data_IF_500267163102
#
_entry.id   IF_500267163102
#
_cell.length_a   1.000
_cell.length_b   1.000
_cell.length_c   1.000
_cell.angle_alpha   90.00
_cell.angle_beta   90.00
_cell.angle_gamma   90.00
#
_symmetry.space_group_name_H-M   'P 1'
#
loop_
_entity.id
_entity.type
_entity.pdbx_description
1 polymer ?
#
# COMPACT_ATOMS: atom_id res chain seq x y z
N UNK A 1 -13.62 36.19 -15.68
CA UNK A 1 -14.63 34.65 -15.10
C UNK A 1 -13.64 33.67 -15.68
N UNK A 2 -12.70 32.90 -14.54
CA UNK A 2 -12.40 31.55 -14.96
C UNK A 2 -12.68 30.90 -12.99
N UNK A 3 -13.60 29.95 -13.49
CA UNK A 3 -13.77 28.92 -12.43
C UNK A 3 -13.03 27.82 -12.41
N UNK A 4 -12.33 28.90 -10.78
CA UNK A 4 -11.50 26.99 -10.68
C UNK A 4 -12.54 26.11 -9.68
N UNK A 5 -12.73 24.89 -10.57
CA UNK A 5 -13.01 23.86 -9.69
C UNK A 5 -12.31 23.40 -8.97
N UNK A 6 -12.17 24.44 -7.41
CA UNK A 6 -11.97 23.73 -6.10
C UNK A 6 -12.07 22.31 -6.07
N UNK A 7 -11.37 21.28 -6.48
CA UNK A 7 -11.50 19.85 -6.20
C UNK A 7 -11.58 19.16 -4.72
N UNK A 8 -12.87 18.97 -4.32
CA UNK A 8 -13.08 18.90 -2.93
C UNK A 8 -11.59 17.88 -2.24
N UNK A 9 -11.40 18.32 -0.64
CA UNK A 9 -10.02 17.77 -0.54
C UNK A 9 -10.51 16.95 -0.45
N UNK A 10 -11.63 15.56 0.22
CA UNK A 10 -11.67 14.20 0.50
C UNK A 10 -12.14 13.70 -1.10
N UNK A 11 -12.16 14.23 -2.29
CA UNK A 11 -11.75 13.83 -3.07
C UNK A 11 -10.51 13.28 -4.05
N UNK A 12 -9.69 14.55 -4.16
CA UNK A 12 -8.06 14.23 -4.02
C UNK A 12 -7.18 13.44 -3.34
N UNK A 13 -7.93 13.14 -1.98
CA UNK A 13 -7.11 12.08 -0.57
C UNK A 13 -7.22 10.68 -1.43
N UNK A 14 -9.05 10.72 -1.83
CA UNK A 14 -9.59 9.72 -2.57
C UNK A 14 -8.88 9.09 -3.53
N UNK A 15 -8.53 9.87 -4.87
CA UNK A 15 -8.08 9.60 -5.75
C UNK A 15 -6.66 9.31 -5.84
N UNK A 16 -5.57 9.71 -4.78
CA UNK A 16 -4.31 9.87 -4.42
C UNK A 16 -4.14 8.30 -3.87
N UNK A 17 -5.26 7.67 -2.73
CA UNK A 17 -5.59 6.16 -2.51
C UNK A 17 -5.73 5.53 -3.40
N UNK A 18 -6.52 5.25 -4.37
CA UNK A 18 -6.28 4.32 -5.28
C UNK A 18 -5.62 4.58 -6.10
N UNK A 19 -5.31 5.31 -7.05
CA UNK A 19 -4.07 4.91 -7.77
C UNK A 19 -2.61 3.86 -7.25
N UNK A 20 -2.31 4.53 -5.80
CA UNK A 20 -1.49 3.65 -4.73
C UNK A 20 -2.05 2.70 -5.04
N UNK A 21 -2.94 2.31 -4.46
CA UNK A 21 -3.72 1.22 -4.31
C UNK A 21 -3.37 0.05 -5.38
N UNK A 22 -4.02 0.56 -6.66
CA UNK A 22 -4.03 -0.02 -8.27
C UNK A 22 -3.03 -0.83 -8.12
N UNK A 23 -1.99 -0.06 -8.44
CA UNK A 23 -0.57 0.24 -8.77
C UNK A 23 -0.08 -1.04 -7.51
N UNK A 24 -0.44 -1.01 -6.41
CA UNK A 24 0.23 -2.30 -5.19
C UNK A 24 -0.36 -3.70 -5.91
N UNK A 25 -2.00 -3.73 -6.18
CA UNK A 25 -2.66 -4.82 -6.19
C UNK A 25 -2.24 -5.48 -7.21
N UNK A 26 -2.48 -4.97 -8.76
CA UNK A 26 -2.28 -4.96 -10.31
C UNK A 26 -0.68 -5.66 -10.11
N UNK A 27 0.55 -5.44 -9.17
CA UNK A 27 1.40 -5.77 -9.15
C UNK A 27 1.44 -7.18 -8.53
N UNK A 28 0.79 -7.44 -7.35
CA UNK A 28 0.84 -8.61 -6.75
C UNK A 28 0.01 -9.67 -7.58
N UNK A 29 -1.08 -9.25 -8.02
CA UNK A 29 -1.70 -10.23 -8.94
C UNK A 29 -1.00 -10.87 -10.16
N UNK A 30 -0.70 -9.94 -10.68
CA UNK A 30 0.33 -10.18 -11.62
C UNK A 30 1.55 -10.82 -11.60
N UNK A 31 2.23 -11.34 -9.97
CA UNK A 31 2.99 -12.11 -9.64
C UNK A 31 2.24 -13.30 -9.30
N UNK A 32 0.79 -13.60 -9.14
CA UNK A 32 0.20 -14.56 -9.36
C UNK A 32 -0.31 -14.77 -7.70
N UNK A 33 -0.66 -13.39 -6.81
CA UNK A 33 -1.20 -13.82 -5.81
C UNK A 33 -2.81 -13.34 -5.86
N UNK A 34 -3.49 -13.63 -5.09
CA UNK A 34 -5.12 -13.75 -5.15
C UNK A 34 -5.04 -12.33 -3.99
N UNK A 35 -5.52 -11.29 -4.10
CA UNK A 35 -6.16 -10.49 -2.96
C UNK A 35 -7.10 -10.38 -2.63
N UNK A 36 -7.62 -10.13 -1.25
CA UNK A 36 -9.07 -10.13 -0.71
C UNK A 36 -9.49 -8.23 -0.13
N UNK A 37 -10.85 -8.64 -0.87
CA UNK A 37 -10.93 -6.93 -0.82
C UNK A 37 -11.02 -6.57 0.86
N UNK A 38 -10.45 -5.38 0.89
CA UNK A 38 -10.71 -4.78 1.87
C UNK A 38 -12.14 -4.70 2.88
N UNK A 39 -12.65 -4.24 2.48
CA UNK A 39 -14.23 -4.47 3.31
C UNK A 39 -14.65 -6.00 3.51
N UNK A 40 -14.74 -6.74 2.84
CA UNK A 40 -14.50 -8.63 3.08
C UNK A 40 -13.74 -8.57 4.28
N UNK A 41 -12.62 -8.32 4.35
CA UNK A 41 -11.39 -8.73 5.58
C UNK A 41 -12.22 -7.78 6.46
N UNK A 42 -12.21 -6.74 6.37
CA UNK A 42 -13.11 -6.21 7.89
C UNK A 42 -13.55 -6.42 8.45
N UNK A 43 -15.17 -6.77 7.31
CA UNK A 43 -16.42 -7.42 8.13
C UNK A 43 -15.93 -8.71 8.87
N UNK A 44 -15.23 -9.80 8.12
CA UNK A 44 -14.45 -10.57 8.36
C UNK A 44 -13.86 -10.91 10.57
N UNK A 45 -13.72 -9.70 10.22
CA UNK A 45 -12.40 -9.23 11.46
C UNK A 45 -13.52 -9.11 12.65
N UNK A 46 -14.68 -7.80 11.80
CA UNK A 46 -15.31 -7.35 13.22
C UNK A 46 -16.41 -8.45 13.73
N UNK A 47 -16.91 -9.48 12.47
CA UNK A 47 -17.95 -10.20 12.88
C UNK A 47 -17.02 -11.05 13.85
N UNK A 48 -15.89 -11.48 13.84
CA UNK A 48 -14.90 -12.69 14.50
C UNK A 48 -14.69 -11.64 16.06
N UNK A 49 -14.86 -10.41 16.13
CA UNK A 49 -14.36 -9.51 17.11
C UNK A 49 -15.76 -9.40 18.09
N UNK A 50 -17.27 -9.48 17.45
CA UNK A 50 -18.13 -9.25 18.24
C UNK A 50 -18.89 -10.67 19.07
N UNK A 51 -18.65 -11.68 18.21
CA UNK A 51 -19.13 -12.93 19.41
C UNK A 51 -18.49 -12.95 20.69
N UNK A 52 -18.03 -12.09 20.80
CA UNK A 52 -17.99 -11.13 22.72
C UNK A 52 -17.31 -12.19 23.40
N UNK A 53 -16.20 -12.57 23.23
CA UNK A 53 -15.10 -14.00 24.03
C UNK A 53 -13.97 -12.70 24.48
N UNK A 54 -13.47 -11.74 24.19
CA UNK A 54 -12.43 -11.36 24.20
C UNK A 54 -12.56 -9.75 24.60
N UNK A 55 -11.19 -9.12 25.37
CA UNK A 55 -11.45 -7.74 25.73
C UNK A 55 -10.33 -6.81 25.38
N UNK A 56 -10.94 -5.63 24.43
CA UNK A 56 -10.44 -4.77 23.03
C UNK A 56 -8.71 -4.74 23.47
N UNK A 57 -8.05 -4.57 24.23
CA UNK A 57 -6.56 -4.27 24.38
C UNK A 57 -5.42 -5.28 24.80
N UNK A 58 -5.91 -6.84 24.57
CA UNK A 58 -4.76 -7.86 24.66
C UNK A 58 -4.17 -8.16 23.40
N UNK A 59 -2.73 -8.35 23.22
CA UNK A 59 -2.24 -8.94 22.28
C UNK A 59 -3.07 -10.38 21.64
N UNK A 60 -4.23 -10.55 21.99
CA UNK A 60 -5.12 -11.63 21.49
C UNK A 60 -5.62 -10.95 20.93
N UNK A 61 -6.04 -10.02 20.27
CA UNK A 61 -6.89 -9.44 19.41
C UNK A 61 -6.09 -9.14 18.36
N UNK A 62 -4.97 -9.01 17.55
CA UNK A 62 -4.11 -9.44 16.54
C UNK A 62 -4.49 -10.81 16.57
N UNK A 63 -4.10 -11.93 17.36
CA UNK A 63 -3.95 -12.85 17.17
C UNK A 63 -5.78 -13.59 16.53
N UNK A 64 -6.58 -13.07 17.15
CA UNK A 64 -8.00 -13.19 16.68
C UNK A 64 -8.48 -12.60 15.44
N UNK A 65 -7.67 -11.75 15.25
CA UNK A 65 -8.23 -10.92 13.65
C UNK A 65 -7.53 -11.08 12.38
N UNK A 66 -5.90 -12.04 12.78
CA UNK A 66 -5.22 -12.78 12.46
C UNK A 66 -6.21 -14.39 11.81
N UNK A 67 -6.14 -15.07 12.99
CA UNK A 67 -7.35 -16.33 12.74
C UNK A 67 -8.49 -16.22 11.90
N UNK A 68 -8.85 -15.23 12.20
CA UNK A 68 -10.62 -14.73 11.66
C UNK A 68 -10.29 -14.53 9.56
N UNK A 69 -8.85 -14.29 9.72
CA UNK A 69 -8.47 -13.95 7.96
C UNK A 69 -8.12 -15.47 7.60
N UNK A 70 -7.05 -16.23 8.44
CA UNK A 70 -6.26 -17.68 7.96
C UNK A 70 -7.06 -18.51 7.13
N UNK A 71 -8.65 -18.58 7.21
CA UNK A 71 -9.52 -19.21 6.34
C UNK A 71 -9.16 -18.59 4.16
N UNK A 72 -9.26 -17.18 4.89
CA UNK A 72 -9.22 -16.51 3.03
C UNK A 72 -7.80 -15.83 2.38
N UNK A 73 -6.71 -15.76 3.11
CA UNK A 73 -5.54 -14.98 3.32
C UNK A 73 -4.14 -15.77 4.08
N UNK A 74 -2.91 -15.91 3.45
CA UNK A 74 -1.96 -16.57 3.83
C UNK A 74 -1.49 -15.03 4.64
N UNK A 75 -1.12 -13.47 4.29
CA UNK A 75 -0.84 -12.94 4.61
C UNK A 75 -1.34 -11.46 5.07
N UNK A 76 -1.22 -10.41 5.97
CA UNK A 76 -1.82 -9.41 6.00
C UNK A 76 -0.89 -8.36 5.79
N UNK A 77 -0.85 -7.58 4.53
CA UNK A 77 0.07 -6.38 4.70
C UNK A 77 -0.75 -5.20 5.25
N UNK A 78 0.57 -4.52 5.86
CA UNK A 78 -0.04 -3.13 6.51
C UNK A 78 1.15 -2.78 5.79
N UNK A 79 0.54 -1.10 5.33
CA UNK A 79 0.92 -0.37 4.68
C UNK A 79 0.92 0.88 5.43
N UNK A 80 1.59 1.70 5.94
CA UNK A 80 1.29 3.18 6.78
C UNK A 80 2.33 4.39 5.55
N UNK A 81 1.96 5.06 5.34
CA UNK A 81 2.22 6.39 4.65
C UNK A 81 2.97 7.51 6.20
N UNK A 82 4.59 7.63 5.86
CA UNK A 82 5.28 8.48 7.01
C UNK A 82 4.90 10.17 6.91
N UNK A 83 4.98 10.65 7.74
CA UNK A 83 4.22 12.22 8.03
C UNK A 83 5.44 13.27 6.98
N UNK A 84 6.36 12.74 6.74
CA UNK A 84 7.84 13.60 6.29
C UNK A 84 8.94 13.69 6.83
N UNK A 85 9.29 13.04 8.02
CA UNK A 85 10.30 12.89 8.54
C UNK A 85 10.95 11.73 8.79
N UNK A 86 10.42 10.44 7.93
CA UNK A 86 10.85 9.42 7.93
C UNK A 86 10.63 8.81 6.66
N UNK A 87 10.72 7.59 6.21
CA UNK A 87 10.98 7.05 5.15
C UNK A 87 9.35 6.96 5.03
N UNK A 88 8.85 7.55 3.19
CA UNK A 88 7.68 8.17 2.82
C UNK A 88 6.84 6.54 2.88
N UNK A 89 7.27 5.45 3.35
CA UNK A 89 6.50 4.37 3.56
C UNK A 89 6.79 3.29 4.70
N UNK A 90 6.28 2.86 5.67
CA UNK A 90 6.41 1.65 5.98
C UNK A 90 5.66 0.10 6.33
N UNK A 91 5.73 -0.84 5.68
CA UNK A 91 5.14 -2.23 4.92
C UNK A 91 5.96 -3.18 6.30
N UNK A 92 5.16 -3.58 6.74
CA UNK A 92 4.53 -4.75 7.83
C UNK A 92 3.95 -5.85 7.15
N UNK A 93 3.89 -6.97 6.97
CA UNK A 93 3.64 -8.22 6.49
C UNK A 93 3.08 -8.99 8.22
N UNK A 94 2.40 -9.37 8.09
CA UNK A 94 2.03 -10.72 9.33
C UNK A 94 1.62 -12.15 8.82
N UNK A 95 1.85 -13.09 9.14
CA UNK A 95 1.35 -14.34 8.87
C UNK A 95 0.01 -14.17 9.90
N UNK A 96 -1.39 -14.96 8.88
CA UNK A 96 -2.10 -15.01 9.46
C UNK A 96 -2.44 -16.25 10.08
N UNK A 97 -1.60 -17.31 9.81
CA UNK A 97 -1.36 -18.90 10.73
C UNK A 97 -1.14 -18.27 11.99
N UNK A 98 -0.66 -17.80 12.80
CA UNK A 98 0.15 -17.50 13.94
C UNK A 98 0.44 -15.64 14.33
N UNK A 99 -0.15 -14.90 13.66
CA UNK A 99 0.13 -13.46 13.74
C UNK A 99 1.61 -13.40 14.22
N UNK A 100 2.57 -13.92 13.41
CA UNK A 100 3.83 -13.67 13.53
C UNK A 100 4.56 -12.41 12.15
N UNK A 101 5.17 -11.48 12.33
CA UNK A 101 5.86 -10.56 11.29
C UNK A 101 6.99 -11.40 10.65
N UNK A 102 6.51 -11.35 9.66
CA UNK A 102 7.33 -12.16 8.44
C UNK A 102 8.66 -11.28 8.34
N UNK A 103 8.18 -10.10 7.54
CA UNK A 103 8.82 -8.55 7.26
C UNK A 103 8.74 -7.44 7.72
N UNK A 104 9.51 -6.82 8.19
CA UNK A 104 8.80 -5.19 8.35
C UNK A 104 10.16 -4.02 8.13
N UNK A 105 9.71 -3.14 6.90
CA UNK A 105 10.82 -2.53 6.33
C UNK A 105 10.10 -0.69 6.09
N UNK A 106 11.38 0.05 5.83
CA UNK A 106 10.76 0.89 5.74
C UNK A 106 11.62 1.62 4.14
N UNK A 107 10.23 2.28 3.12
CA UNK A 107 11.01 3.03 1.94
C UNK A 107 10.26 3.96 1.38
N UNK A 108 10.91 4.98 0.41
CA UNK A 108 10.65 6.36 0.18
C UNK A 108 9.94 5.53 -1.42
N UNK A 109 10.26 3.81 -1.84
CA UNK A 109 9.34 3.55 -3.16
C UNK A 109 9.44 3.97 -4.16
N UNK A 110 10.81 4.56 -4.46
CA UNK A 110 11.38 4.98 -5.46
C UNK A 110 11.40 3.69 -6.30
N UNK A 111 11.05 4.41 -7.65
CA UNK A 111 11.53 3.15 -8.71
C UNK A 111 12.92 3.10 -9.02
N UNK A 112 13.40 2.40 -9.22
CA UNK A 112 14.71 2.21 -10.06
C UNK A 112 14.79 3.49 -11.36
N UNK A 113 16.07 3.71 -11.53
CA UNK A 113 16.35 5.06 -11.94
C UNK A 113 15.64 4.09 -14.16
N UNK A 114 16.14 3.06 -14.17
CA UNK A 114 15.72 2.50 -15.35
C UNK A 114 14.50 2.68 -15.80
N UNK A 115 13.59 2.51 -14.64
CA UNK A 115 11.95 3.00 -15.15
C UNK A 115 11.55 4.01 -14.83
N UNK A 116 12.15 5.33 -14.60
CA UNK A 116 12.12 6.27 -14.49
C UNK A 116 11.72 7.11 -15.89
N UNK A 117 11.02 7.64 -15.95
CA UNK A 117 10.45 8.50 -17.10
C UNK A 117 10.82 10.02 -17.83
N UNK A 118 11.18 10.11 -18.68
CA UNK A 118 11.76 11.68 -19.08
C UNK A 118 10.91 12.04 -20.21
N UNK A 119 10.68 13.43 -20.07
CA UNK A 119 10.11 14.28 -21.55
C UNK A 119 11.06 15.29 -21.61
N UNK A 120 10.87 15.82 -22.86
CA UNK A 120 11.78 16.82 -23.69
C UNK A 120 11.37 18.10 -23.49
N UNK A 121 11.33 19.19 -22.53
CA UNK A 121 10.36 20.57 -21.99
C UNK A 121 10.88 21.75 -22.73
N UNK A 122 10.58 22.46 -23.01
CA UNK A 122 10.73 23.96 -23.99
C UNK A 122 11.30 24.57 -22.71
N UNK A 123 12.23 25.06 -22.75
CA UNK A 123 12.38 26.27 -21.53
C UNK A 123 13.17 27.59 -22.27
N UNK A 124 13.53 28.42 -21.25
CA UNK A 124 14.16 29.90 -22.29
C UNK A 124 15.51 29.43 -22.56
N UNK A 125 16.08 28.76 -22.21
CA UNK A 125 17.17 28.24 -22.97
C UNK A 125 17.50 27.22 -24.45
N UNK A 126 16.19 26.62 -24.80
CA UNK A 126 15.92 25.52 -25.56
C UNK A 126 15.36 24.69 -25.19
N UNK A 127 15.49 22.79 -25.74
CA UNK A 127 14.47 21.87 -25.09
C UNK A 127 15.64 21.15 -23.97
N UNK A 128 15.26 20.91 -23.03
CA UNK A 128 15.86 19.72 -21.98
C UNK A 128 15.00 18.78 -21.61
N UNK A 129 16.06 17.77 -21.35
CA UNK A 129 15.17 16.37 -21.22
C UNK A 129 14.39 16.53 -19.30
N UNK A 130 14.21 16.31 -19.17
CA UNK A 130 13.23 16.76 -17.78
C UNK A 130 12.78 15.34 -17.17
N UNK A 131 12.98 14.59 -16.08
CA UNK A 131 12.11 13.44 -15.34
C UNK A 131 11.01 13.80 -14.98
N UNK A 132 10.11 12.96 -15.06
CA UNK A 132 8.71 13.26 -14.79
C UNK A 132 8.26 12.68 -13.80
N UNK A 133 7.71 13.40 -12.73
CA UNK A 133 7.58 13.43 -11.21
C UNK A 133 6.48 11.72 -11.12
N UNK A 134 7.23 10.69 -10.29
CA UNK A 134 6.98 9.66 -10.06
C UNK A 134 5.35 9.38 -10.03
N UNK A 135 4.20 8.24 -10.29
CA UNK A 135 3.07 8.82 -10.07
C UNK A 135 3.00 7.77 -8.85
N UNK A 136 1.55 7.48 -8.12
CA UNK A 136 1.48 6.69 -7.48
C UNK A 136 1.23 5.44 -7.86
N UNK A 137 0.66 4.97 -8.66
CA UNK A 137 0.41 3.72 -9.11
C UNK A 137 2.08 3.15 -9.31
N UNK A 138 2.77 4.21 -9.84
CA UNK A 138 4.58 3.66 -9.51
C UNK A 138 5.16 3.09 -8.73
N UNK A 139 5.03 4.10 -7.48
CA UNK A 139 4.99 3.84 -6.26
C UNK A 139 4.30 2.21 -5.33
N UNK A 140 3.14 2.35 -6.07
CA UNK A 140 2.51 1.34 -5.04
C UNK A 140 3.03 0.24 -6.23
N UNK A 141 3.56 -0.19 -7.52
CA UNK A 141 4.09 -1.10 -7.99
C UNK A 141 5.56 -1.53 -7.27
N UNK A 142 6.14 -0.62 -7.28
CA UNK A 142 7.49 -0.60 -5.95
C UNK A 142 7.08 -0.92 -4.86
N UNK A 143 6.48 -0.45 -4.36
CA UNK A 143 6.35 -0.86 -2.72
C UNK A 143 5.70 -2.55 -2.99
N UNK A 144 4.89 -3.09 -3.59
CA UNK A 144 4.92 -4.59 -4.16
C UNK A 144 6.03 -5.52 -4.42
N UNK A 145 6.92 -5.09 -5.11
CA UNK A 145 8.43 -5.40 -5.77
C UNK A 145 8.89 -5.25 -4.98
N UNK A 146 9.50 -4.42 -3.70
CA UNK A 146 10.19 -4.75 -2.46
C UNK A 146 9.59 -5.72 -1.47
N UNK A 147 8.39 -5.52 -0.91
CA UNK A 147 8.00 -6.84 -0.35
C UNK A 147 7.99 -8.19 -0.97
N UNK A 148 7.42 -8.43 -1.97
CA UNK A 148 7.93 -10.01 -2.35
C UNK A 148 9.66 -10.02 -2.54
N UNK A 149 10.22 -9.11 -2.79
CA UNK A 149 11.66 -9.11 -2.17
C UNK A 149 12.12 -9.66 -0.90
N UNK A 150 11.63 -8.70 -0.37
CA UNK A 150 11.84 -9.31 1.48
C UNK A 150 10.77 -9.98 1.81
N UNK A 151 9.93 -10.93 1.65
CA UNK A 151 9.64 -12.14 1.81
C UNK A 151 10.10 -13.26 1.08
N UNK A 152 11.10 -13.25 0.60
CA UNK A 152 11.68 -14.44 -0.66
C UNK A 152 13.16 -15.03 0.15
N UNK A 153 12.71 -16.54 0.83
CA UNK A 153 13.74 -17.34 1.80
C UNK A 153 14.97 -16.71 1.81
#
# INVERSE_FOLDING_TARGET
MQSETRGVPGERQKETSFALRDGLIGTFQSAGASMVDEGLARRLSDNALEDGTFSRLSPDQLRLQMRALAEYADYVLELTAGDGSDPGYRVRVLSTENATVVTTFSTTAEPPESEKESHWVATSSGYQKRDMPVSLSQIGRELALLTMERMRP
#
